data_IF_997256496988
#
_entry.id   IF_997256496988
#
_cell.length_a   1.000
_cell.length_b   1.000
_cell.length_c   1.000
_cell.angle_alpha   90.00
_cell.angle_beta   90.00
_cell.angle_gamma   90.00
#
_symmetry.space_group_name_H-M   'P 1'
#
loop_
_entity.id
_entity.type
_entity.pdbx_description
1 polymer ?
#
# COMPACT_ATOMS: atom_id res chain seq x y z
N UNK A 1 -76.23 10.85 -28.10
CA UNK A 1 -75.15 9.98 -27.19
C UNK A 1 -73.37 9.85 -27.72
N UNK A 2 -72.83 11.13 -27.03
CA UNK A 2 -71.60 11.37 -27.04
C UNK A 2 -70.28 10.40 -26.52
N UNK A 3 -69.96 9.53 -26.95
CA UNK A 3 -69.28 8.37 -26.44
C UNK A 3 -67.85 9.13 -25.72
N UNK A 4 -67.51 9.19 -24.39
CA UNK A 4 -65.93 9.86 -23.89
C UNK A 4 -65.08 8.56 -24.39
N UNK A 5 -64.21 8.76 -24.95
CA UNK A 5 -63.08 7.92 -24.99
C UNK A 5 -62.09 8.39 -23.77
N UNK A 6 -61.96 7.57 -22.82
CA UNK A 6 -60.71 7.77 -21.79
C UNK A 6 -59.44 6.96 -22.07
N UNK A 7 -58.51 7.97 -22.36
CA UNK A 7 -57.04 7.76 -22.73
C UNK A 7 -56.46 7.45 -21.77
N UNK A 8 -56.14 6.04 -21.32
CA UNK A 8 -55.13 5.80 -20.21
C UNK A 8 -53.63 5.73 -20.35
N UNK A 9 -53.15 6.88 -19.57
CA UNK A 9 -51.29 6.71 -19.87
C UNK A 9 -50.79 5.34 -18.82
N UNK A 10 -50.29 4.81 -19.55
CA UNK A 10 -49.37 4.09 -18.92
C UNK A 10 -47.86 4.56 -18.93
N UNK A 11 -47.54 5.19 -17.56
CA UNK A 11 -45.99 5.61 -16.79
C UNK A 11 -45.22 4.90 -16.62
N UNK A 12 -44.13 4.28 -17.90
CA UNK A 12 -43.42 3.36 -17.31
C UNK A 12 -42.50 4.02 -17.01
N UNK A 13 -42.45 3.55 -15.14
CA UNK A 13 -40.89 4.11 -14.25
C UNK A 13 -39.86 2.95 -15.31
N UNK A 14 -39.01 3.69 -15.74
CA UNK A 14 -37.67 2.99 -15.96
C UNK A 14 -37.15 3.18 -14.84
N UNK A 15 -36.56 2.28 -13.95
CA UNK A 15 -35.37 2.46 -12.63
C UNK A 15 -34.28 2.10 -13.64
N UNK A 16 -33.56 2.93 -13.91
CA UNK A 16 -32.07 3.86 -13.99
C UNK A 16 -31.65 2.99 -12.81
N UNK A 17 -30.95 1.40 -13.25
CA UNK A 17 -30.39 1.01 -12.14
C UNK A 17 -28.45 1.69 -12.69
N UNK A 18 -28.61 2.74 -11.95
CA UNK A 18 -27.39 3.56 -11.40
C UNK A 18 -26.35 2.62 -10.77
N UNK A 19 -25.22 2.10 -11.70
CA UNK A 19 -24.44 1.25 -11.09
C UNK A 19 -23.56 2.43 -10.46
N UNK A 20 -23.56 2.73 -9.65
CA UNK A 20 -22.73 3.56 -8.39
C UNK A 20 -21.22 3.32 -8.77
N UNK A 21 -20.58 4.08 -9.62
CA UNK A 21 -18.80 3.34 -9.80
C UNK A 21 -19.01 3.91 -8.19
N UNK A 22 -17.61 2.82 -7.22
CA UNK A 22 -17.39 3.25 -5.89
C UNK A 22 -17.14 4.72 -5.85
N UNK A 23 -18.15 6.09 -5.23
CA UNK A 23 -18.07 7.35 -5.45
C UNK A 23 -16.25 7.06 -4.21
N UNK A 24 -15.77 8.57 -4.60
CA UNK A 24 -14.41 8.71 -4.31
C UNK A 24 -14.54 8.73 -3.22
N UNK A 25 -13.47 7.67 -2.34
CA UNK A 25 -13.73 7.78 -0.87
C UNK A 25 -13.36 8.68 -0.10
N UNK A 26 -14.35 9.03 0.59
CA UNK A 26 -14.42 10.02 1.64
C UNK A 26 -13.51 10.07 2.30
N UNK A 27 -12.25 11.34 2.49
CA UNK A 27 -11.74 11.48 3.34
C UNK A 27 -11.63 11.83 4.94
N UNK A 28 -11.03 11.04 5.57
CA UNK A 28 -11.17 10.99 6.79
C UNK A 28 -9.60 11.00 7.92
N UNK A 29 -9.80 11.15 9.30
CA UNK A 29 -8.46 11.08 10.20
C UNK A 29 -8.33 10.67 10.85
N UNK A 30 -7.63 9.67 11.49
CA UNK A 30 -7.78 8.62 12.39
C UNK A 30 -6.46 9.51 13.26
N UNK A 31 -6.88 9.24 14.92
CA UNK A 31 -6.13 10.22 15.46
C UNK A 31 -4.51 9.09 16.13
N UNK A 32 -3.29 9.05 16.03
CA UNK A 32 -2.57 8.79 16.68
C UNK A 32 -1.38 9.61 17.04
N UNK A 33 -1.35 9.62 18.62
CA UNK A 33 -0.90 10.48 19.43
C UNK A 33 -0.48 11.74 19.23
N UNK A 34 -1.75 12.42 18.92
CA UNK A 34 -2.35 14.13 19.02
C UNK A 34 -2.26 14.25 17.61
N UNK A 35 -1.47 13.07 15.97
CA UNK A 35 -1.47 13.45 15.03
C UNK A 35 -2.31 12.78 14.35
N UNK A 36 -2.84 13.51 12.66
CA UNK A 36 -4.10 13.39 12.12
C UNK A 36 -3.27 12.41 11.09
N UNK A 37 -3.81 10.78 11.04
CA UNK A 37 -3.23 9.90 10.37
C UNK A 37 -4.76 9.84 8.43
N UNK A 38 -4.30 10.54 7.76
CA UNK A 38 -5.43 10.42 6.62
C UNK A 38 -5.66 9.20 6.01
N UNK A 39 -7.05 8.93 5.73
CA UNK A 39 -7.30 7.77 5.06
C UNK A 39 -8.30 7.77 4.14
N UNK A 40 -8.61 7.02 3.12
CA UNK A 40 -9.85 6.59 2.81
C UNK A 40 -10.40 5.54 2.56
N UNK A 41 -11.91 5.33 2.94
CA UNK A 41 -12.46 3.85 2.90
C UNK A 41 -13.19 3.59 1.91
N UNK A 42 -12.78 2.56 1.45
CA UNK A 42 -13.92 2.29 0.35
C UNK A 42 -14.99 0.72 0.95
N UNK A 43 -15.99 0.56 0.48
CA UNK A 43 -17.23 -0.60 0.75
C UNK A 43 -17.33 -0.41 2.29
N UNK A 44 -17.82 -1.63 2.40
CA UNK A 44 -18.32 -1.81 4.14
C UNK A 44 -17.73 -3.31 4.12
N UNK A 45 -18.07 -3.44 5.70
CA UNK A 45 -17.64 -4.61 6.25
C UNK A 45 -16.52 -4.33 7.62
N UNK A 46 -16.66 -5.36 8.48
CA UNK A 46 -15.30 -5.78 9.19
C UNK A 46 -14.00 -5.57 9.23
N UNK A 47 -14.06 -6.62 8.01
CA UNK A 47 -12.61 -6.64 7.52
C UNK A 47 -12.36 -6.30 6.28
N UNK A 48 -10.79 -5.90 5.61
CA UNK A 48 -10.63 -4.71 4.70
C UNK A 48 -9.39 -5.27 4.27
N UNK A 49 -9.37 -4.85 3.29
CA UNK A 49 -7.63 -4.62 2.03
C UNK A 49 -6.99 -3.48 2.87
N UNK A 50 -6.02 -3.27 3.48
CA UNK A 50 -4.99 -2.16 4.61
C UNK A 50 -3.83 -2.15 3.14
N UNK A 51 -3.68 -0.52 2.43
CA UNK A 51 -3.35 -0.64 1.13
C UNK A 51 -2.14 0.44 2.20
N UNK A 52 -0.66 -0.27 2.10
CA UNK A 52 0.42 0.64 2.61
C UNK A 52 1.38 0.95 2.12
N UNK A 53 1.41 2.73 1.82
CA UNK A 53 1.99 2.75 0.72
C UNK A 53 3.86 2.41 0.81
N UNK A 54 4.89 2.73 -0.25
CA UNK A 54 6.25 3.30 -0.13
C UNK A 54 6.88 4.38 0.82
N UNK A 55 7.85 4.33 1.18
CA UNK A 55 8.72 5.76 1.14
C UNK A 55 8.80 7.17 0.33
N UNK A 56 8.44 8.14 0.73
CA UNK A 56 8.27 9.63 0.08
C UNK A 56 6.73 9.28 -0.72
N UNK A 57 5.97 7.95 -0.35
CA UNK A 57 4.81 7.85 -0.93
C UNK A 57 3.69 8.94 -0.44
N UNK A 58 2.28 8.09 -1.24
CA UNK A 58 0.52 8.40 -0.40
C UNK A 58 0.02 6.97 -0.67
N UNK A 59 -1.30 7.61 -0.18
CA UNK A 59 -2.29 6.59 -0.42
C UNK A 59 -2.59 6.39 -2.20
N UNK A 60 -2.89 7.63 -3.00
CA UNK A 60 -3.01 7.86 -4.35
C UNK A 60 -2.28 6.78 -5.36
N UNK A 61 -1.16 6.28 -4.68
CA UNK A 61 -0.05 5.26 -5.83
C UNK A 61 -1.41 4.10 -5.78
N UNK A 62 -2.49 4.11 -5.13
CA UNK A 62 -3.45 2.66 -5.28
C UNK A 62 -4.50 2.75 -5.93
N UNK A 63 -4.78 4.16 -6.58
CA UNK A 63 -5.92 4.36 -6.97
C UNK A 63 -6.04 3.02 -8.03
N UNK A 64 -5.16 2.42 -9.29
CA UNK A 64 -5.86 1.75 -10.19
C UNK A 64 -6.07 0.35 -9.44
N UNK A 65 -5.97 -0.05 -8.15
CA UNK A 65 -5.60 -1.03 -7.15
C UNK A 65 -7.43 -0.28 -6.83
N UNK A 66 -7.84 -0.08 -6.51
CA UNK A 66 -9.07 0.40 -5.60
C UNK A 66 -10.19 0.32 -5.80
N UNK A 67 -10.20 0.58 -7.38
CA UNK A 67 -11.81 0.66 -7.74
C UNK A 67 -12.21 -1.33 -8.05
N UNK A 68 -11.42 -2.10 -8.10
CA UNK A 68 -11.20 -3.51 -8.35
C UNK A 68 -11.59 -3.92 -7.20
N UNK A 69 -10.55 -3.60 -6.18
CA UNK A 69 -10.43 -4.43 -5.04
C UNK A 69 -12.14 -4.20 -4.04
N UNK A 70 -12.86 -2.51 -4.48
CA UNK A 70 -13.91 -2.47 -3.78
C UNK A 70 -15.32 -2.74 -4.56
N UNK A 71 -14.95 -3.64 -5.34
CA UNK A 71 -16.45 -4.67 -5.97
C UNK A 71 -16.47 -5.35 -5.21
N UNK A 72 -15.38 -5.83 -4.38
CA UNK A 72 -16.08 -7.03 -3.52
C UNK A 72 -16.04 -6.88 -2.17
N UNK A 73 -14.42 -6.09 -1.61
CA UNK A 73 -14.16 -6.17 -0.57
C UNK A 73 -14.38 -4.51 0.03
N UNK A 74 -13.80 -4.30 1.52
CA UNK A 74 -14.27 -3.83 1.97
C UNK A 74 -12.53 -2.89 1.74
N UNK A 75 -11.79 -1.71 1.13
CA UNK A 75 -10.44 -1.13 1.47
C UNK A 75 -10.26 0.29 1.93
N UNK A 76 -9.52 0.09 2.52
CA UNK A 76 -8.61 1.40 3.88
C UNK A 76 -7.56 1.47 2.32
N UNK A 77 -7.34 2.57 2.03
CA UNK A 77 -5.58 3.47 1.80
C UNK A 77 -5.64 4.13 2.72
N UNK A 78 -3.98 4.43 3.23
CA UNK A 78 -3.90 5.43 4.36
C UNK A 78 -2.79 6.32 3.62
N UNK A 79 -2.78 7.50 4.24
CA UNK A 79 -0.95 7.86 4.38
C UNK A 79 -0.32 7.78 5.47
N UNK A 80 0.71 7.35 5.51
CA UNK A 80 1.61 7.16 6.83
C UNK A 80 1.70 8.39 7.46
N UNK A 81 2.22 8.29 8.70
CA UNK A 81 2.42 9.61 9.19
C UNK A 81 3.54 10.44 8.83
N UNK A 82 3.76 11.68 8.36
CA UNK A 82 4.84 11.91 7.21
C UNK A 82 4.77 12.07 5.88
N UNK A 83 3.66 11.19 5.64
CA UNK A 83 3.38 11.13 4.00
C UNK A 83 1.93 12.01 3.81
N UNK A 84 1.63 12.27 2.67
CA UNK A 84 1.06 12.65 1.73
C UNK A 84 0.12 13.63 2.77
N UNK A 85 -1.48 13.52 2.73
CA UNK A 85 -2.45 14.38 3.78
C UNK A 85 -2.34 14.43 5.39
N UNK A 86 -1.16 13.03 5.67
CA UNK A 86 -1.36 13.04 7.10
C UNK A 86 0.05 13.95 7.84
N UNK A 87 -0.41 14.36 9.18
CA UNK A 87 0.41 15.36 9.70
C UNK A 87 1.95 15.10 9.72
N UNK A 88 2.68 15.88 10.10
CA UNK A 88 4.10 15.52 9.51
C UNK A 88 5.15 16.30 10.67
N UNK A 89 5.05 15.74 11.92
CA UNK A 89 5.50 16.20 13.34
C UNK A 89 6.85 15.68 12.90
N UNK A 90 7.70 16.77 13.64
CA UNK A 90 9.54 16.45 13.91
C UNK A 90 9.57 15.07 15.00
N UNK A 91 9.49 13.96 14.75
CA UNK A 91 9.50 13.00 15.62
C UNK A 91 10.20 11.98 15.19
N UNK A 92 10.88 10.76 15.70
CA UNK A 92 11.68 10.02 14.87
C UNK A 92 10.19 8.81 14.06
N UNK A 93 10.77 8.39 12.58
CA UNK A 93 9.66 8.03 11.60
C UNK A 93 10.15 6.22 11.81
N UNK A 94 9.41 5.81 12.59
CA UNK A 94 9.66 4.26 12.75
C UNK A 94 8.94 3.32 12.47
N UNK A 95 9.15 2.06 11.67
CA UNK A 95 8.34 1.00 11.32
C UNK A 95 7.65 0.67 12.44
N UNK A 96 7.20 0.78 14.01
CA UNK A 96 6.84 0.99 15.29
C UNK A 96 5.65 2.11 14.67
N UNK A 97 5.96 3.14 14.99
CA UNK A 97 4.94 4.00 14.41
C UNK A 97 3.79 3.78 13.41
N UNK A 98 4.63 3.59 11.72
CA UNK A 98 4.01 3.47 10.91
C UNK A 98 3.05 2.54 10.93
N UNK A 99 3.19 1.06 12.12
CA UNK A 99 2.58 -0.08 12.58
C UNK A 99 1.48 0.67 13.08
N UNK A 100 1.67 1.23 14.03
CA UNK A 100 0.84 1.59 15.01
C UNK A 100 -0.09 3.21 14.30
N UNK A 101 -0.12 3.31 12.80
CA UNK A 101 -0.87 4.49 12.37
C UNK A 101 -1.70 3.28 11.59
N UNK A 102 -1.16 2.55 11.13
CA UNK A 102 -2.46 1.28 10.62
C UNK A 102 -3.23 0.51 11.58
N UNK A 103 -2.96 0.74 13.06
CA UNK A 103 -4.24 0.12 14.07
C UNK A 103 -5.09 1.20 14.15
N UNK A 104 -4.51 2.24 14.36
CA UNK A 104 -5.07 4.04 14.40
C UNK A 104 -6.39 3.94 13.55
N UNK A 105 -5.73 3.86 12.38
CA UNK A 105 -6.66 3.85 10.74
C UNK A 105 -7.63 2.54 11.16
N UNK A 106 -7.30 1.63 11.48
CA UNK A 106 -8.37 0.25 11.74
C UNK A 106 -8.93 0.49 12.52
N UNK A 107 -9.02 0.89 13.70
CA UNK A 107 -10.06 1.24 15.23
C UNK A 107 -10.54 2.66 14.60
N UNK A 108 -10.19 3.43 14.07
CA UNK A 108 -11.40 4.67 13.80
C UNK A 108 -12.33 4.06 12.65
N UNK A 109 -11.85 3.69 11.48
CA UNK A 109 -12.57 2.66 10.64
C UNK A 109 -13.31 1.67 11.25
N UNK A 110 -13.49 1.54 12.21
CA UNK A 110 -14.13 0.09 12.83
C UNK A 110 -13.76 -1.62 11.98
N UNK A 111 -12.29 -1.16 11.73
CA UNK A 111 -12.39 -2.40 10.54
C UNK A 111 -11.43 -3.64 11.87
N UNK A 112 -11.66 -5.20 11.89
CA UNK A 112 -11.28 -5.69 13.35
C UNK A 112 -10.10 -6.49 13.08
N UNK A 113 -10.00 -6.58 11.41
CA UNK A 113 -8.77 -7.92 10.88
C UNK A 113 -8.74 -7.24 9.45
N UNK A 114 -7.67 -7.20 8.77
CA UNK A 114 -7.17 -7.05 7.50
C UNK A 114 -5.94 -7.53 6.65
N UNK A 115 -6.01 -7.74 5.20
CA UNK A 115 -5.10 -8.02 4.68
C UNK A 115 -4.38 -7.00 4.24
N UNK A 116 -2.97 -7.17 4.50
CA UNK A 116 -1.67 -5.87 4.52
C UNK A 116 -1.30 -5.87 3.65
N UNK A 117 -1.42 -5.07 2.50
CA UNK A 117 -0.41 -4.63 1.36
C UNK A 117 0.25 -3.54 1.04
N UNK A 118 1.58 -4.25 1.24
CA UNK A 118 2.85 -3.40 1.81
C UNK A 118 3.18 -3.04 0.51
N UNK A 119 3.77 -1.56 -0.13
CA UNK A 119 4.38 -1.49 -1.35
C UNK A 119 5.88 -1.04 -0.52
N UNK A 120 6.86 -1.47 -1.41
CA UNK A 120 8.41 -1.14 -1.02
C UNK A 120 8.49 -1.35 0.45
N UNK A 121 8.73 0.10 1.12
CA UNK A 121 9.10 0.45 2.98
C UNK A 121 8.03 -0.34 3.44
N UNK A 122 6.25 -0.31 2.36
CA UNK A 122 5.03 -0.61 3.29
C UNK A 122 5.06 -1.95 3.93
N UNK A 123 6.28 -3.04 3.00
CA UNK A 123 6.24 -4.54 3.20
C UNK A 123 7.07 -4.03 4.73
N UNK A 124 7.89 -3.87 5.22
CA UNK A 124 8.58 -3.65 6.78
C UNK A 124 7.59 -2.97 7.54
N UNK A 125 7.01 -2.37 7.23
CA UNK A 125 5.48 -2.01 7.76
C UNK A 125 4.60 -2.72 8.21
N UNK A 126 4.14 -3.87 6.93
CA UNK A 126 3.08 -4.87 7.03
C UNK A 126 3.64 -5.58 7.92
N UNK A 127 4.93 -5.85 8.19
CA UNK A 127 5.93 -7.29 8.76
C UNK A 127 5.59 -6.54 10.46
N UNK A 128 5.90 -5.28 10.73
CA UNK A 128 5.60 -4.61 11.91
C UNK A 128 4.35 -4.48 12.44
N UNK A 129 3.42 -4.66 11.74
CA UNK A 129 2.13 -4.20 11.84
C UNK A 129 1.61 -5.71 12.52
N UNK A 130 2.04 -6.79 11.50
CA UNK A 130 1.63 -8.88 12.21
C UNK A 130 2.67 -8.31 13.81
N UNK A 131 3.87 -8.16 13.74
CA UNK A 131 4.51 -8.73 14.82
C UNK A 131 3.35 -8.07 15.96
N UNK A 132 3.25 -6.69 15.99
CA UNK A 132 2.22 -5.87 16.97
C UNK A 132 0.99 -6.20 17.49
N UNK A 133 0.85 -6.91 16.25
CA UNK A 133 -1.12 -7.03 15.96
C UNK A 133 -1.19 -8.56 15.41
N UNK A 134 -0.72 -9.35 15.74
CA UNK A 134 -1.21 -10.48 15.19
C UNK A 134 -2.49 -11.52 14.94
N UNK A 135 -3.34 -11.21 16.22
CA UNK A 135 -4.58 -11.40 15.56
C UNK A 135 -5.67 -10.32 14.72
N UNK A 136 -4.78 -9.16 14.25
CA UNK A 136 -5.76 -8.18 13.25
C UNK A 136 -5.41 -8.69 11.89
N UNK A 137 -4.20 -9.24 11.66
CA UNK A 137 -3.61 -9.53 10.50
C UNK A 137 -4.34 -10.98 9.90
N UNK A 138 -5.20 -11.22 8.66
CA UNK A 138 -5.33 -12.50 8.19
C UNK A 138 -4.36 -12.66 7.22
N UNK A 139 -3.64 -11.62 6.23
CA UNK A 139 -2.75 -12.33 5.77
C UNK A 139 -1.31 -10.82 4.87
N UNK A 140 -0.56 -11.37 4.63
CA UNK A 140 0.19 -10.03 3.92
C UNK A 140 0.66 -10.10 2.98
N UNK A 141 0.30 -8.90 2.11
CA UNK A 141 0.53 -9.03 0.51
C UNK A 141 1.81 -8.33 0.31
N UNK A 142 3.23 -8.55 -0.51
CA UNK A 142 4.28 -8.38 -0.29
C UNK A 142 4.65 -7.17 -1.89
N UNK A 143 4.39 -6.47 -1.87
CA UNK A 143 4.97 -5.85 -3.42
C UNK A 143 5.69 -5.41 -3.44
N UNK A 144 7.01 -5.76 -4.28
CA UNK A 144 8.12 -5.34 -4.36
C UNK A 144 8.61 -4.56 -3.27
N UNK A 145 9.03 -5.17 -2.15
CA UNK A 145 9.39 -4.76 -0.99
C UNK A 145 10.30 -6.36 -0.64
N UNK A 146 11.60 -5.85 0.90
CA UNK A 146 12.14 -6.78 1.19
C UNK A 146 11.83 -7.10 2.73
N UNK A 147 11.93 -8.17 3.16
CA UNK A 147 12.25 -8.37 4.71
C UNK A 147 13.64 -8.98 4.82
N UNK A 148 14.64 -8.33 4.37
CA UNK A 148 16.16 -8.65 4.84
C UNK A 148 16.08 -6.55 4.45
N UNK A 149 17.87 -6.58 5.22
CA UNK A 149 18.02 -5.81 4.46
C UNK A 149 18.57 -5.62 3.17
N UNK A 150 18.67 -4.16 2.87
CA UNK A 150 19.02 -4.13 1.18
C UNK A 150 20.46 -4.13 0.93
N UNK A 151 21.46 -4.69 0.08
CA UNK A 151 22.94 -4.33 0.09
C UNK A 151 23.73 -4.15 1.07
N UNK A 152 24.85 -4.01 1.07
CA UNK A 152 26.00 -3.82 2.05
C UNK A 152 25.23 -2.57 2.94
N UNK A 153 26.23 -2.57 4.14
CA UNK A 153 25.96 -1.53 5.16
C UNK A 153 26.59 0.07 4.75
N UNK A 154 27.61 -0.27 3.89
CA UNK A 154 28.68 0.87 2.95
C UNK A 154 27.26 1.55 1.95
N UNK A 155 26.98 0.58 1.64
CA UNK A 155 25.28 1.26 0.24
C UNK A 155 24.47 1.51 0.91
N UNK A 156 23.90 1.10 2.17
CA UNK A 156 23.05 1.63 3.09
C UNK A 156 23.23 3.01 3.79
N UNK A 157 24.71 3.44 4.20
CA UNK A 157 25.11 4.43 4.76
C UNK A 157 25.35 5.49 3.61
N UNK A 158 25.72 4.94 2.44
CA UNK A 158 25.76 6.26 1.27
C UNK A 158 24.80 6.94 0.76
N UNK A 159 23.46 5.77 0.78
CA UNK A 159 22.56 6.45 0.52
C UNK A 159 21.55 7.32 1.91
N UNK A 160 22.32 6.92 2.84
CA UNK A 160 21.48 7.65 3.81
C UNK A 160 22.16 9.45 3.82
N UNK A 161 23.45 9.23 3.73
CA UNK A 161 24.48 10.45 3.34
C UNK A 161 23.98 11.33 2.29
N UNK A 162 23.73 10.56 1.02
CA UNK A 162 22.89 11.21 -0.02
C UNK A 162 21.69 12.23 0.67
N UNK A 163 20.72 11.68 1.03
CA UNK A 163 19.67 11.91 1.39
C UNK A 163 19.52 13.11 2.86
N UNK A 164 20.34 13.02 3.16
CA UNK A 164 20.86 14.09 4.03
C UNK A 164 21.52 15.36 3.67
N UNK A 165 22.00 15.20 2.40
CA UNK A 165 22.77 16.28 2.01
C UNK A 165 21.79 17.30 1.38
N UNK A 166 22.71 18.73 1.10
CA UNK A 166 21.48 19.66 0.79
C UNK A 166 20.90 19.14 -0.64
N UNK A 167 21.03 18.94 -1.37
CA UNK A 167 21.18 17.50 -3.13
C UNK A 167 20.33 16.77 -2.88
N UNK A 168 19.72 16.68 -2.09
CA UNK A 168 18.74 15.13 -1.78
C UNK A 168 17.67 15.19 -2.80
N UNK A 169 17.12 16.63 -3.31
CA UNK A 169 15.85 16.41 -4.01
C UNK A 169 16.28 15.73 -5.32
N UNK A 170 17.75 16.37 -5.83
CA UNK A 170 18.05 15.80 -7.54
C UNK A 170 18.52 14.61 -7.46
N UNK A 171 18.88 14.10 -5.85
CA UNK A 171 19.43 12.62 -5.53
C UNK A 171 17.77 11.85 -6.06
N UNK A 172 17.21 12.20 -4.98
CA UNK A 172 15.36 11.40 -5.20
C UNK A 172 14.86 11.29 -6.34
N UNK A 173 15.16 12.10 -7.50
CA UNK A 173 14.32 12.71 -8.63
C UNK A 173 15.24 11.40 -9.18
N UNK A 174 16.34 11.78 -9.56
CA UNK A 174 17.29 10.48 -10.18
C UNK A 174 17.05 8.87 -9.74
N UNK A 175 16.81 8.88 -8.40
CA UNK A 175 16.41 7.27 -8.36
C UNK A 175 15.47 7.35 -8.80
N UNK A 176 13.95 7.91 -8.30
CA UNK A 176 13.02 7.66 -9.09
C UNK A 176 12.65 7.50 -10.61
N UNK A 177 13.36 8.12 -10.95
CA UNK A 177 13.47 7.86 -12.81
C UNK A 177 14.64 6.90 -13.12
N UNK A 178 15.10 5.89 -12.56
CA UNK A 178 15.14 4.77 -12.46
C UNK A 178 14.46 3.73 -11.95
N UNK A 179 13.51 4.01 -11.01
CA UNK A 179 12.78 3.01 -10.85
C UNK A 179 11.72 3.09 -11.09
N UNK A 180 11.15 3.93 -11.70
CA UNK A 180 9.54 4.09 -12.17
C UNK A 180 9.69 3.15 -13.85
N UNK A 181 10.74 2.73 -13.94
CA UNK A 181 10.95 1.54 -15.29
C UNK A 181 9.41 2.67 -16.74
N UNK A 182 8.78 1.62 -17.14
CA UNK A 182 8.19 2.16 -18.49
C UNK A 182 6.49 2.99 -17.80
N UNK A 183 6.56 3.38 -16.81
CA UNK A 183 5.55 4.18 -16.52
C UNK A 183 5.49 5.66 -17.36
N UNK A 184 4.17 6.19 -17.42
CA UNK A 184 3.87 7.13 -18.37
C UNK A 184 4.34 8.23 -17.47
N UNK A 185 4.67 9.39 -18.20
CA UNK A 185 5.59 10.70 -17.51
C UNK A 185 4.71 11.38 -16.72
N UNK A 186 3.36 11.38 -16.65
CA UNK A 186 2.37 11.98 -15.75
C UNK A 186 2.55 11.42 -14.07
N UNK A 187 2.88 10.05 -14.31
CA UNK A 187 3.06 8.97 -13.25
C UNK A 187 4.46 9.32 -12.64
N UNK A 188 5.49 9.58 -13.31
CA UNK A 188 6.95 9.85 -12.88
C UNK A 188 7.00 10.82 -12.24
N UNK A 189 5.76 12.29 -13.04
CA UNK A 189 5.62 13.54 -11.94
C UNK A 189 5.03 13.83 -10.70
N UNK A 190 4.09 13.02 -10.99
CA UNK A 190 3.02 12.42 -9.70
C UNK A 190 4.11 12.07 -8.55
N UNK A 191 4.53 11.18 -8.76
CA UNK A 191 5.72 10.53 -7.96
C UNK A 191 7.12 11.21 -7.15
N UNK A 192 7.69 12.47 -8.20
CA UNK A 192 8.09 13.39 -8.01
C UNK A 192 7.91 14.83 -7.32
N UNK A 193 6.13 14.84 -7.61
CA UNK A 193 5.43 15.83 -6.32
C UNK A 193 5.24 14.87 -5.09
N UNK A 194 5.19 13.87 -4.90
CA UNK A 194 4.56 13.21 -3.55
C UNK A 194 6.61 13.16 -2.76
N UNK A 195 7.64 12.63 -3.75
CA UNK A 195 8.73 13.26 -2.79
C UNK A 195 8.76 14.42 -2.45
N UNK A 196 8.62 15.28 -3.21
CA UNK A 196 9.19 16.71 -2.84
C UNK A 196 8.33 17.13 -2.07
N UNK A 197 6.98 16.47 -1.49
CA UNK A 197 6.00 17.01 -0.51
C UNK A 197 6.73 16.29 0.67
N UNK A 198 7.29 15.84 0.61
CA UNK A 198 7.63 14.84 2.09
C UNK A 198 9.05 15.92 2.47
N UNK A 199 8.79 16.29 4.20
CA UNK A 199 9.81 16.58 4.63
C UNK A 199 11.22 15.83 4.31
N UNK A 200 12.52 16.55 4.77
CA UNK A 200 13.56 15.83 4.66
C UNK A 200 13.85 14.98 5.69
N UNK A 201 13.51 15.61 7.16
CA UNK A 201 13.78 14.57 8.35
C UNK A 201 12.64 13.52 8.44
N UNK A 202 11.48 13.51 7.73
CA UNK A 202 10.62 12.30 7.37
C UNK A 202 11.31 11.39 6.70
N UNK A 203 11.97 11.96 5.75
CA UNK A 203 12.54 10.39 4.33
C UNK A 203 13.68 10.15 5.17
N UNK A 204 14.63 11.15 5.88
CA UNK A 204 15.66 10.77 6.45
C UNK A 204 15.42 9.35 7.67
N UNK A 205 14.74 10.38 8.68
CA UNK A 205 14.73 9.02 9.74
C UNK A 205 13.51 7.82 9.28
N UNK A 206 12.65 7.63 8.27
CA UNK A 206 12.04 6.56 7.72
C UNK A 206 13.17 5.66 6.95
N UNK A 207 14.24 6.36 6.65
CA UNK A 207 14.95 5.40 5.75
C UNK A 207 16.05 4.70 7.26
N UNK A 208 16.41 5.23 8.06
CA UNK A 208 17.25 5.19 9.28
C UNK A 208 16.81 3.66 10.01
N UNK A 209 14.99 4.24 9.92
CA UNK A 209 14.43 3.49 10.89
C UNK A 209 14.36 1.67 9.40
N UNK A 210 14.48 2.10 8.38
CA UNK A 210 14.18 0.83 7.27
C UNK A 210 16.15 0.23 7.37
N UNK A 211 16.68 0.64 7.89
CA UNK A 211 18.04 0.46 7.96
C UNK A 211 18.50 -0.30 9.23
N UNK A 212 17.55 -0.75 10.07
CA UNK A 212 17.86 -1.11 11.91
C UNK A 212 17.73 -2.62 11.25
N UNK A 213 18.99 -3.29 12.05
CA UNK A 213 19.10 -4.67 11.81
C UNK A 213 18.22 -4.98 12.77
N UNK A 214 17.28 -4.88 13.79
CA UNK A 214 16.57 -5.36 14.80
C UNK A 214 15.26 -5.18 14.16
N UNK A 215 14.84 -4.75 13.08
CA UNK A 215 13.36 -5.09 12.00
C UNK A 215 13.50 -6.04 11.55
N UNK A 216 14.50 -6.73 10.86
CA UNK A 216 15.11 -7.77 10.08
C UNK A 216 14.72 -9.49 10.60
N UNK A 217 14.65 -9.32 11.96
CA UNK A 217 14.68 -10.85 12.62
C UNK A 217 13.84 -12.13 11.72
N UNK A 218 14.52 -13.22 11.80
CA UNK A 218 13.98 -14.02 11.41
C UNK A 218 12.43 -15.12 11.74
N UNK A 219 12.00 -14.33 12.73
CA UNK A 219 10.69 -14.90 13.30
C UNK A 219 9.45 -15.20 12.39
N UNK A 220 8.91 -16.24 12.06
CA UNK A 220 8.46 -16.65 11.15
C UNK A 220 6.92 -15.74 11.24
N UNK A 221 6.66 -15.45 9.96
CA UNK A 221 5.21 -15.16 9.73
C UNK A 221 3.85 -15.99 9.18
N UNK A 222 3.11 -16.80 10.75
CA UNK A 222 2.21 -17.82 10.67
C UNK A 222 0.77 -17.67 9.88
N UNK A 223 0.88 -16.23 8.72
CA UNK A 223 -0.73 -15.97 8.00
C UNK A 223 0.09 -15.77 6.72
N UNK A 224 -0.94 -16.56 5.90
CA UNK A 224 -0.43 -16.34 4.33
C UNK A 224 -0.06 -15.40 3.84
N UNK A 225 0.87 -15.18 3.23
CA UNK A 225 1.66 -14.44 2.45
C UNK A 225 1.65 -14.51 1.04
N UNK A 226 1.16 -13.41 0.05
CA UNK A 226 1.53 -13.67 -1.05
C UNK A 226 3.11 -12.16 -1.44
N UNK A 227 3.40 -13.10 -2.15
CA UNK A 227 4.85 -12.13 -2.49
C UNK A 227 4.89 -11.54 -4.16
N UNK A 228 4.43 -10.78 -4.67
CA UNK A 228 5.44 -10.57 -5.88
C UNK A 228 6.42 -9.23 -6.18
N UNK A 229 7.45 -9.62 -7.09
CA UNK A 229 8.40 -8.96 -6.88
C UNK A 229 8.84 -8.52 -8.46
N UNK A 230 9.37 -7.74 -8.96
CA UNK A 230 10.08 -7.29 -9.95
C UNK A 230 11.41 -7.69 -10.12
N UNK A 231 11.43 -8.26 -11.26
CA UNK A 231 13.28 -9.34 -11.56
C UNK A 231 14.31 -7.98 -11.59
N UNK A 232 14.77 -8.12 -10.81
CA UNK A 232 16.01 -7.21 -10.57
C UNK A 232 17.12 -7.68 -10.12
N UNK A 233 18.33 -7.31 -10.37
CA UNK A 233 19.85 -7.68 -10.13
C UNK A 233 19.82 -7.29 -8.24
N UNK A 234 19.01 -6.48 -8.25
CA UNK A 234 19.51 -6.39 -6.54
C UNK A 234 18.27 -6.93 -6.00
N UNK A 235 17.80 -8.31 -6.43
CA UNK A 235 17.24 -9.40 -5.43
C UNK A 235 18.58 -10.29 -5.17
N UNK A 236 18.40 -10.59 -4.35
CA UNK A 236 19.34 -12.11 -4.30
C UNK A 236 18.91 -13.02 -4.74
N UNK A 237 19.56 -13.92 -5.37
CA UNK A 237 19.16 -15.37 -6.14
C UNK A 237 18.21 -16.26 -4.71
N UNK A 238 18.59 -16.43 -3.72
CA UNK A 238 18.08 -16.78 -2.84
C UNK A 238 16.66 -16.27 -2.23
N UNK A 239 16.29 -15.21 -2.65
CA UNK A 239 14.77 -14.61 -2.41
C UNK A 239 13.73 -15.59 -2.21
N UNK A 240 13.31 -16.22 -2.99
CA UNK A 240 12.34 -17.09 -2.26
C UNK A 240 12.69 -18.14 -1.56
N UNK A 241 13.67 -19.03 -1.04
CA UNK A 241 13.95 -19.56 -0.43
C UNK A 241 14.48 -18.69 1.05
N UNK A 242 14.21 -17.97 0.91
CA UNK A 242 14.37 -16.76 2.04
C UNK A 242 13.23 -16.26 2.44
N UNK A 243 12.42 -15.95 1.77
CA UNK A 243 10.72 -15.61 2.04
C UNK A 243 9.88 -16.75 2.47
N UNK A 244 10.32 -18.11 1.66
CA UNK A 244 9.50 -19.30 2.23
C UNK A 244 10.17 -20.05 3.34
N UNK A 245 11.02 -19.48 3.57
CA UNK A 245 11.70 -19.51 5.76
C UNK A 245 11.00 -19.28 6.54
N UNK A 246 10.77 -17.70 6.20
CA UNK A 246 9.98 -16.48 7.18
C UNK A 246 8.79 -16.91 6.95
N UNK A 247 7.51 -17.08 5.54
CA UNK A 247 6.31 -17.64 5.54
C UNK A 247 6.06 -18.97 5.13
N UNK A 248 5.57 -20.28 6.09
CA UNK A 248 5.48 -21.31 5.64
C UNK A 248 4.28 -21.58 4.79
N UNK A 249 3.46 -20.82 4.70
CA UNK A 249 2.30 -20.20 3.35
C UNK A 249 2.59 -19.56 2.72
N UNK A 250 3.71 -19.58 2.02
CA UNK A 250 4.13 -18.31 1.04
C UNK A 250 3.66 -18.53 -0.43
N UNK A 251 2.95 -17.89 -1.25
CA UNK A 251 2.58 -18.06 -2.86
C UNK A 251 3.80 -16.67 -3.25
N UNK A 252 4.32 -17.18 -4.52
CA UNK A 252 5.40 -15.99 -4.48
C UNK A 252 5.20 -15.99 -6.47
N UNK A 253 5.71 -14.65 -6.52
CA UNK A 253 5.58 -14.48 -8.25
C UNK A 253 6.67 -13.19 -8.31
N UNK A 254 7.46 -13.85 -9.60
CA UNK A 254 8.12 -12.82 -10.14
C UNK A 254 8.37 -12.24 -11.53
N UNK A 255 8.29 -11.30 -11.54
CA UNK A 255 7.52 -10.65 -12.98
C UNK A 255 8.74 -10.00 -13.69
N UNK A 256 8.66 -10.85 -14.89
CA UNK A 256 9.94 -9.94 -15.75
C UNK A 256 9.08 -8.71 -16.49
N UNK A 257 10.20 -7.29 -16.92
CA UNK A 257 9.50 -6.43 -17.94
C UNK A 257 9.10 -5.95 -17.09
N UNK A 258 8.91 -5.57 -16.04
CA UNK A 258 8.06 -4.59 -14.91
C UNK A 258 9.36 -3.75 -14.02
N UNK A 259 9.12 -3.04 -13.44
CA UNK A 259 10.03 -2.16 -12.53
C UNK A 259 9.51 -1.82 -11.27
N UNK A 260 9.68 -1.38 -10.59
CA UNK A 260 9.48 -1.28 -8.86
C UNK A 260 7.91 -0.66 -8.84
N UNK A 261 7.65 0.02 -9.22
CA UNK A 261 5.87 0.60 -9.48
C UNK A 261 5.20 -1.15 -10.10
N UNK A 262 5.26 -2.25 -10.01
CA UNK A 262 4.56 -3.23 -10.76
C UNK A 262 3.31 -3.06 -10.68
N UNK A 263 2.64 -2.32 -9.72
CA UNK A 263 1.30 -2.86 -9.49
C UNK A 263 0.24 -0.98 -10.56
N UNK A 264 1.46 -0.51 -11.09
CA UNK A 264 0.77 0.57 -11.42
C UNK A 264 1.25 0.69 -12.98
N UNK A 265 2.26 -0.09 -12.93
CA UNK A 265 2.61 -0.52 -14.87
C UNK A 265 1.67 -1.66 -15.28
N UNK A 266 1.27 -2.73 -14.32
CA UNK A 266 0.37 -3.87 -14.58
C UNK A 266 -1.07 -3.76 -14.02
N UNK A 267 -1.63 -2.86 -13.83
CA UNK A 267 -2.56 -2.96 -12.75
C UNK A 267 -3.92 -4.27 -12.33
N UNK A 268 -4.06 -4.12 -13.91
CA UNK A 268 -5.36 -5.29 -14.18
C UNK A 268 -4.24 -7.05 -13.47
N UNK A 269 -3.23 -7.29 -14.05
CA UNK A 269 -2.14 -8.28 -14.00
C UNK A 269 -2.53 -8.59 -12.08
N UNK A 270 -1.94 -7.20 -11.80
CA UNK A 270 -1.51 -7.17 -10.16
C UNK A 270 -3.18 -7.64 -9.22
N UNK A 271 -4.31 -6.80 -10.16
CA UNK A 271 -5.53 -6.89 -9.17
C UNK A 271 -5.94 -8.41 -9.16
N UNK A 272 -5.88 -9.02 -10.19
CA UNK A 272 -5.86 -10.24 -10.54
C UNK A 272 -5.30 -11.14 -9.92
N UNK A 273 -3.86 -11.28 -9.95
CA UNK A 273 -3.33 -12.35 -9.25
C UNK A 273 -3.75 -11.99 -7.28
N UNK A 274 -3.87 -10.35 -6.84
CA UNK A 274 -4.22 -10.77 -5.11
C UNK A 274 -5.69 -10.55 -5.27
N UNK A 275 -6.61 -10.83 -6.02
CA UNK A 275 -7.69 -11.22 -5.77
C UNK A 275 -8.09 -12.57 -5.62
N UNK A 276 -7.09 -13.31 -7.21
CA UNK A 276 -6.48 -15.05 -7.09
C UNK A 276 -6.48 -15.46 -5.62
N UNK A 277 -5.35 -14.56 -4.88
CA UNK A 277 -4.69 -15.06 -3.98
C UNK A 277 -5.87 -15.09 -2.30
N UNK A 278 -6.63 -14.10 -2.74
CA UNK A 278 -8.04 -13.80 -1.59
C UNK A 278 -8.66 -14.50 -1.72
N UNK A 279 -9.16 -15.06 -2.66
CA UNK A 279 -10.10 -16.33 -3.07
C UNK A 279 -9.60 -17.67 -3.01
N UNK A 280 -8.00 -18.26 -2.82
CA UNK A 280 -7.70 -18.87 -2.68
C UNK A 280 -7.15 -19.29 -1.24
N UNK A 281 -7.02 -18.35 -0.39
CA UNK A 281 -7.39 -18.55 0.93
C UNK A 281 -8.35 -18.22 1.16
N UNK A 282 -9.72 -18.14 0.56
CA UNK A 282 -10.85 -17.93 1.50
C UNK A 282 -10.84 -16.57 2.42
N UNK A 283 -9.98 -15.44 2.00
CA UNK A 283 -9.96 -14.11 3.16
C UNK A 283 -10.89 -13.14 2.50
N UNK A 284 -11.36 -12.63 3.20
CA UNK A 284 -12.21 -11.46 3.48
C UNK A 284 -13.83 -11.72 2.28
N UNK A 285 -14.39 -12.36 2.75
CA UNK A 285 -16.13 -12.78 2.90
C UNK A 285 -16.78 -11.81 3.25
#
# INVERSE_FOLDING_TARGET
>A
MKTKRTLIFIVTLLLASSVAFAADGESQYAKLDGAKIHYKSYGKGKEALILVHGWTLSLADWRDQIPDFAKRNRVIALDLPGHGQSDKPEIPYTMDLFANAIDAVMRDAKVERGVIVGHSMGTPVARQFYRKYPQKTLAIVIVDGGLRLFGTKEMRDGFLAMFRSPGYKEAGKQMFAQMSGALPAAEKERLNTSFDSTPQYVLVSAMESMNSEALYNTDKINVPVFAVLAKSPYWPPDTEQFLRGLAPDLEYQMWEGVGHFLMMEKPKQFNDAVIAFLDKKNLLK
#
